data_IF_537856749749
#
_entry.id   IF_537856749749
#
_cell.length_a   1.000
_cell.length_b   1.000
_cell.length_c   1.000
_cell.angle_alpha   90.00
_cell.angle_beta   90.00
_cell.angle_gamma   90.00
#
_symmetry.space_group_name_H-M   'P 1'
#
loop_
_entity.id
_entity.type
_entity.pdbx_description
1 polymer ?
#
# COMPACT_ATOMS: atom_id res chain seq x y z
N UNK A 1 4.32 -19.47 4.34
CA UNK A 1 4.35 -18.54 5.75
C UNK A 1 4.21 -19.63 7.06
N UNK A 2 5.39 -19.78 8.18
CA UNK A 2 5.20 -20.48 9.02
C UNK A 2 4.99 -19.70 10.10
N UNK A 3 3.48 -20.03 11.03
CA UNK A 3 2.86 -19.59 12.33
C UNK A 3 2.38 -17.78 12.31
N UNK A 4 1.12 -17.64 11.21
CA UNK A 4 0.53 -16.30 10.67
C UNK A 4 0.59 -15.66 12.27
N UNK A 5 -0.11 -16.36 13.15
CA UNK A 5 -0.23 -15.65 14.45
C UNK A 5 0.50 -14.93 15.01
N UNK A 6 1.99 -15.98 15.37
CA UNK A 6 3.11 -14.92 15.46
C UNK A 6 3.78 -13.41 15.10
N UNK A 7 3.30 -13.87 13.48
CA UNK A 7 3.81 -12.76 13.06
C UNK A 7 3.08 -11.72 13.23
N UNK A 8 1.37 -12.05 13.46
CA UNK A 8 0.57 -10.86 13.41
C UNK A 8 0.82 -10.34 15.12
N UNK A 9 1.13 -10.71 16.00
CA UNK A 9 1.72 -10.34 17.12
C UNK A 9 2.60 -9.62 17.05
N UNK A 10 3.89 -10.14 16.22
CA UNK A 10 4.53 -8.95 16.07
C UNK A 10 4.93 -7.65 15.28
N UNK A 11 3.33 -7.88 14.36
CA UNK A 11 3.22 -7.05 13.67
C UNK A 11 2.72 -5.95 14.30
N UNK A 12 1.34 -6.46 14.69
CA UNK A 12 0.89 -5.07 16.12
C UNK A 12 1.10 -4.50 17.26
N UNK A 13 2.17 -5.41 17.58
CA UNK A 13 3.76 -5.04 18.61
C UNK A 13 4.12 -4.12 18.35
N UNK A 14 4.95 -3.97 16.88
CA UNK A 14 5.53 -2.42 15.99
C UNK A 14 5.00 -1.96 15.44
N UNK A 15 3.18 -2.01 15.43
CA UNK A 15 2.15 -0.90 15.06
C UNK A 15 2.10 -0.23 16.69
N UNK A 16 1.63 -0.77 17.12
CA UNK A 16 1.55 0.28 19.20
C UNK A 16 3.21 0.88 18.87
N UNK A 17 4.19 0.46 18.73
CA UNK A 17 5.64 1.10 19.29
C UNK A 17 5.90 1.72 18.08
N UNK A 18 5.16 2.21 16.85
CA UNK A 18 5.01 3.50 16.13
C UNK A 18 3.85 4.40 16.26
N UNK A 19 3.09 4.09 17.17
CA UNK A 19 2.15 5.08 17.49
C UNK A 19 1.07 5.03 16.53
N UNK A 20 0.61 4.01 16.00
CA UNK A 20 -0.32 3.39 14.63
C UNK A 20 -1.36 2.86 15.70
N UNK A 21 -2.70 2.98 15.77
CA UNK A 21 -3.75 2.74 15.88
C UNK A 21 -4.15 1.70 15.76
N UNK A 22 -4.62 0.51 15.76
CA UNK A 22 -5.27 -0.91 15.14
C UNK A 22 -6.45 -1.16 15.91
N UNK A 23 -7.39 -1.76 15.12
CA UNK A 23 -9.24 -1.84 15.60
C UNK A 23 -9.39 -2.86 14.69
N UNK A 24 -9.62 -3.97 15.28
CA UNK A 24 -10.79 -5.23 14.05
C UNK A 24 -11.94 -4.66 14.35
N UNK A 25 -12.89 -4.71 13.12
CA UNK A 25 -13.64 -4.80 13.31
C UNK A 25 -14.93 -5.60 12.63
N UNK A 26 -15.82 -6.07 13.36
CA UNK A 26 -16.82 -7.04 12.91
C UNK A 26 -18.25 -6.25 12.14
N UNK A 27 -17.35 -6.09 10.70
CA UNK A 27 -18.66 -5.21 9.95
C UNK A 27 -17.91 -6.02 9.00
N UNK A 28 -19.29 -6.93 7.69
CA UNK A 28 -19.46 -7.68 6.84
C UNK A 28 -19.10 -6.73 5.55
N UNK A 29 -19.20 -5.73 5.58
CA UNK A 29 -18.48 -4.76 4.40
C UNK A 29 -17.30 -4.84 4.47
N UNK A 30 -16.45 -4.82 5.30
CA UNK A 30 -15.17 -4.73 6.18
C UNK A 30 -14.44 -6.44 5.54
N UNK A 31 -14.85 -7.51 5.28
CA UNK A 31 -14.45 -8.87 5.09
C UNK A 31 -13.46 -8.99 4.23
N UNK A 32 -12.59 -9.31 4.30
CA UNK A 32 -11.42 -9.63 4.22
C UNK A 32 -10.78 -8.23 3.60
N UNK A 33 -11.03 -7.27 4.44
CA UNK A 33 -10.33 -5.73 3.89
C UNK A 33 -9.90 -5.18 5.27
N UNK A 34 -8.14 -4.42 5.23
CA UNK A 34 -8.04 -3.77 5.73
C UNK A 34 -8.41 -1.87 5.55
N UNK A 35 -8.41 -1.09 6.26
CA UNK A 35 -8.16 0.02 5.50
C UNK A 35 -7.39 1.07 6.73
N UNK A 36 -6.51 1.60 6.25
CA UNK A 36 -6.39 3.33 7.30
C UNK A 36 -6.86 3.93 7.15
N UNK A 37 -7.57 4.20 8.11
CA UNK A 37 -8.50 5.62 8.21
C UNK A 37 -7.64 7.00 8.64
N UNK A 38 -7.71 7.60 7.77
CA UNK A 38 -7.00 9.19 8.12
C UNK A 38 -8.40 10.05 8.66
N UNK A 39 -8.00 11.30 9.18
CA UNK A 39 -8.60 12.06 9.71
C UNK A 39 -8.63 13.26 9.22
N UNK A 40 -9.02 14.59 8.61
CA UNK A 40 -8.65 15.70 8.67
C UNK A 40 -8.78 16.35 9.90
N UNK A 41 -8.93 15.95 11.05
CA UNK A 41 -8.38 16.65 12.68
C UNK A 41 -6.93 15.81 12.51
N UNK A 42 -5.85 17.29 12.85
CA UNK A 42 -4.59 16.61 13.27
C UNK A 42 -4.64 16.05 14.60
N UNK A 43 -5.26 16.20 15.63
CA UNK A 43 -5.91 15.65 16.57
C UNK A 43 -5.57 13.87 16.57
N UNK A 44 -6.63 13.64 15.94
CA UNK A 44 -7.10 12.52 15.62
C UNK A 44 -6.08 11.40 14.76
N UNK A 45 -5.30 10.63 15.20
CA UNK A 45 -4.53 9.57 15.11
C UNK A 45 -4.78 8.80 14.26
N UNK A 46 -4.17 8.64 12.85
CA UNK A 46 -4.71 7.66 11.99
C UNK A 46 -4.73 5.97 12.34
N UNK A 47 -5.68 5.23 12.39
CA UNK A 47 -5.88 3.86 12.59
C UNK A 47 -6.21 3.21 11.57
N UNK A 48 -5.29 1.68 11.62
CA UNK A 48 -6.11 0.29 10.88
C UNK A 48 -7.11 0.36 11.06
N UNK A 49 -8.28 0.11 10.58
CA UNK A 49 -8.90 -0.92 10.66
C UNK A 49 -9.27 -2.09 9.76
N UNK A 50 -9.24 -3.34 10.92
CA UNK A 50 -8.77 -4.45 9.89
C UNK A 50 -10.36 -5.27 10.45
N UNK A 51 -11.36 -6.02 9.23
CA UNK A 51 -12.23 -6.65 9.00
C UNK A 51 -11.83 -8.31 9.10
N UNK A 52 -12.57 -9.21 9.22
CA UNK A 52 -12.29 -10.36 9.27
C UNK A 52 -12.15 -11.36 8.25
N UNK A 53 -10.59 -12.10 8.22
CA UNK A 53 -9.98 -12.82 7.15
C UNK A 53 -9.94 -13.97 7.18
N UNK A 54 -10.42 -15.14 6.21
CA UNK A 54 -10.17 -16.35 6.01
C UNK A 54 -8.67 -16.58 6.04
N UNK A 55 -7.80 -15.59 5.17
CA UNK A 55 -6.87 -16.20 5.07
C UNK A 55 -5.76 -15.39 5.63
N UNK A 56 -4.95 -16.07 6.94
CA UNK A 56 -4.51 -14.81 8.10
C UNK A 56 -3.03 -14.77 7.31
N UNK A 57 -2.66 -15.36 6.02
CA UNK A 57 -1.50 -14.88 5.55
C UNK A 57 -1.77 -13.46 4.80
N UNK A 58 -2.88 -13.34 3.56
CA UNK A 58 -3.46 -12.20 3.01
C UNK A 58 -3.78 -11.33 4.11
N UNK A 59 -4.40 -11.41 5.56
CA UNK A 59 -4.75 -10.39 6.43
C UNK A 59 -3.22 -9.60 7.40
N UNK A 60 -2.37 -10.52 7.31
CA UNK A 60 -0.86 -9.85 7.56
C UNK A 60 -0.53 -8.82 6.25
N UNK A 61 -0.77 -9.35 5.42
CA UNK A 61 -0.20 -8.45 4.28
C UNK A 61 -0.85 -7.13 4.41
N UNK A 62 -2.45 -7.08 4.37
CA UNK A 62 -3.11 -6.10 4.27
C UNK A 62 -3.13 -5.33 5.20
N UNK A 63 -2.86 -5.68 6.41
CA UNK A 63 -2.02 -4.44 8.20
C UNK A 63 -1.10 -4.35 7.40
N UNK A 64 0.20 -4.68 7.10
CA UNK A 64 1.24 -4.23 6.60
C UNK A 64 1.13 -3.52 6.05
N UNK A 65 0.48 -3.35 4.75
CA UNK A 65 0.09 -2.72 3.39
C UNK A 65 -0.29 -1.15 4.04
N UNK A 66 -1.44 -1.57 4.80
CA UNK A 66 -2.26 0.35 5.89
C UNK A 66 -1.72 0.69 5.94
N UNK A 67 -0.28 -0.42 7.20
CA UNK A 67 0.29 0.51 8.06
C UNK A 67 1.46 1.58 7.34
N UNK A 68 1.89 1.17 5.96
CA UNK A 68 2.79 1.32 5.13
C UNK A 68 2.33 2.88 4.49
N UNK A 69 0.81 3.11 4.48
CA UNK A 69 0.24 4.00 4.35
C UNK A 69 0.14 5.59 5.48
N UNK A 70 -0.06 4.81 6.60
CA UNK A 70 0.00 5.33 7.87
C UNK A 70 1.22 5.94 7.97
N UNK A 71 2.70 5.32 8.03
CA UNK A 71 3.79 5.74 7.79
C UNK A 71 4.08 6.55 6.77
N UNK A 72 3.73 6.57 5.56
CA UNK A 72 3.74 7.86 4.42
C UNK A 72 2.74 8.90 4.86
N UNK A 73 1.86 8.67 5.38
CA UNK A 73 0.71 9.85 5.78
C UNK A 73 1.59 11.06 6.87
N UNK A 74 2.37 10.29 7.65
CA UNK A 74 3.37 10.57 8.86
C UNK A 74 4.55 11.66 8.29
N UNK A 75 4.61 11.30 6.89
CA UNK A 75 5.98 12.15 6.56
C UNK A 75 5.31 13.37 5.74
N UNK A 76 4.17 13.29 5.42
CA UNK A 76 3.40 14.62 4.88
C UNK A 76 3.11 15.94 5.49
N UNK A 77 3.25 17.02 5.09
CA UNK A 77 3.15 18.21 5.94
C UNK A 77 1.55 18.63 5.53
N UNK A 78 1.25 19.57 6.29
CA UNK A 78 -0.42 19.54 6.32
C UNK A 78 -1.06 20.06 4.71
N UNK A 79 -0.44 20.38 3.71
CA UNK A 79 -0.94 20.75 2.60
C UNK A 79 -0.96 19.34 1.78
N UNK A 80 0.31 18.22 2.20
CA UNK A 80 0.30 17.12 1.58
C UNK A 80 -0.77 16.32 2.42
N UNK A 81 -0.92 16.30 3.46
CA UNK A 81 -2.04 15.31 4.25
C UNK A 81 -3.56 16.01 3.57
N UNK A 82 -3.99 16.94 3.69
CA UNK A 82 -4.99 17.52 2.91
C UNK A 82 -5.09 17.27 1.57
N UNK A 83 -4.29 17.37 0.14
CA UNK A 83 -4.69 16.53 -0.73
C UNK A 83 -4.65 15.23 -0.70
N UNK A 84 -3.67 14.49 -0.04
CA UNK A 84 -4.09 12.98 0.49
C UNK A 84 -5.42 12.56 0.40
N UNK A 85 -5.76 13.23 1.62
CA UNK A 85 -7.35 12.89 1.86
C UNK A 85 -8.05 13.30 0.91
N UNK A 86 -8.21 14.22 0.46
CA UNK A 86 -9.10 14.86 -0.67
C UNK A 86 -9.03 13.76 -1.72
N UNK A 87 -8.08 13.39 -2.37
CA UNK A 87 -7.41 12.80 -3.41
C UNK A 87 -7.98 11.20 -3.35
N UNK A 88 -7.59 10.78 -2.23
CA UNK A 88 -7.95 9.23 -1.54
C UNK A 88 -10.16 9.55 -1.79
N UNK A 89 -10.47 10.50 -0.98
CA UNK A 89 -11.74 10.22 -1.08
C UNK A 89 -12.50 10.95 -2.49
N UNK A 90 -12.30 11.41 -3.54
CA UNK A 90 -12.27 11.84 -4.80
C UNK A 90 -12.06 9.89 -5.64
N UNK A 91 -10.65 9.75 -5.62
CA UNK A 91 -10.71 8.39 -6.46
C UNK A 91 -11.51 7.47 -5.74
N UNK A 92 -12.21 7.25 -4.22
CA UNK A 92 -12.98 5.76 -4.08
C UNK A 92 -14.45 6.42 -3.98
N UNK A 93 -14.93 7.81 -4.67
CA UNK A 93 -16.21 8.33 -4.51
C UNK A 93 -16.24 8.12 -6.39
N UNK A 94 -15.64 8.55 -7.08
CA UNK A 94 -15.70 8.80 -8.65
C UNK A 94 -14.77 7.78 -9.40
N UNK A 95 -14.29 7.21 -9.01
CA UNK A 95 -13.43 6.15 -9.34
C UNK A 95 -11.76 7.07 -9.73
N UNK A 96 -10.02 6.43 -9.81
CA UNK A 96 -9.42 7.18 -9.96
C UNK A 96 -9.34 7.35 -11.57
N UNK A 97 -9.67 7.11 -12.79
CA UNK A 97 -9.61 7.54 -14.22
C UNK A 97 -10.38 8.41 -14.16
N UNK A 98 -11.35 8.95 -13.24
CA UNK A 98 -12.11 10.10 -13.26
C UNK A 98 -11.69 11.58 -12.66
N UNK A 99 -10.43 11.61 -11.88
CA UNK A 99 -9.45 12.32 -11.24
C UNK A 99 -8.62 13.00 -11.94
N UNK A 100 -8.02 14.02 -11.92
CA UNK A 100 -6.99 14.57 -12.73
C UNK A 100 -5.82 13.87 -12.48
N UNK A 101 -4.77 14.26 -13.76
CA UNK A 101 -3.51 13.57 -13.91
C UNK A 101 -2.85 13.40 -13.00
N UNK A 102 -2.61 14.64 -12.32
CA UNK A 102 -1.90 15.09 -11.04
C UNK A 102 -1.80 13.96 -9.51
N UNK A 103 -3.47 13.86 -9.26
CA UNK A 103 -4.18 13.16 -8.65
C UNK A 103 -3.93 11.82 -8.68
N UNK A 104 -4.09 11.21 -10.26
CA UNK A 104 -3.82 9.65 -10.31
C UNK A 104 -2.52 9.50 -9.92
N UNK A 105 -1.83 10.30 -10.63
CA UNK A 105 -0.03 10.17 -10.42
C UNK A 105 0.64 10.28 -9.34
N UNK A 106 -0.11 10.97 -8.20
CA UNK A 106 -0.37 11.04 -6.77
C UNK A 106 -0.58 9.91 -6.02
N UNK A 107 -1.61 9.37 -6.24
CA UNK A 107 -2.49 7.69 -5.78
C UNK A 107 -1.34 6.44 -6.20
N UNK A 108 -0.35 6.32 -7.43
CA UNK A 108 0.06 5.78 -7.61
C UNK A 108 1.50 5.80 -6.76
N UNK A 109 2.22 6.72 -6.63
CA UNK A 109 3.30 7.14 -6.05
C UNK A 109 2.97 6.81 -4.98
N UNK A 110 1.25 7.35 -4.13
CA UNK A 110 1.75 6.95 -2.28
C UNK A 110 1.69 5.10 -2.24
N UNK A 111 0.38 4.55 -3.34
CA UNK A 111 0.25 3.13 -3.07
C UNK A 111 1.72 2.22 -3.20
N UNK A 112 2.57 2.35 -4.37
CA UNK A 112 3.82 2.58 -4.29
C UNK A 112 4.60 2.46 -3.22
N UNK A 113 4.83 3.53 -2.56
CA UNK A 113 5.38 4.00 -1.19
C UNK A 113 5.52 2.92 -0.12
N UNK A 114 3.84 2.98 0.23
CA UNK A 114 3.03 2.06 0.93
C UNK A 114 3.21 0.71 0.98
N UNK A 115 3.17 0.40 0.04
CA UNK A 115 3.61 -1.52 -0.61
C UNK A 115 4.91 -1.53 -0.05
N UNK A 116 6.06 -0.61 -0.66
CA UNK A 116 7.66 -0.41 -0.04
C UNK A 116 7.52 -0.72 1.59
N UNK A 117 7.16 0.30 2.03
CA UNK A 117 7.06 0.34 3.43
C UNK A 117 6.39 -0.77 4.15
N UNK A 118 5.33 -1.01 3.64
CA UNK A 118 4.58 -2.81 4.44
C UNK A 118 6.01 -3.89 3.84
N UNK A 119 6.26 -4.06 2.95
CA UNK A 119 7.21 -4.63 2.70
C UNK A 119 8.20 -4.98 3.52
N UNK A 120 8.92 -3.61 3.93
CA UNK A 120 10.03 -3.33 4.94
C UNK A 120 9.35 -3.92 6.14
N UNK A 121 8.32 -3.31 6.54
CA UNK A 121 7.72 -3.69 7.78
C UNK A 121 7.68 -5.86 8.00
N UNK A 122 7.44 -6.10 7.22
CA UNK A 122 7.24 -7.50 6.70
C UNK A 122 8.50 -8.37 7.22
N UNK A 123 9.65 -7.73 6.70
CA UNK A 123 10.87 -8.20 6.46
C UNK A 123 11.73 -8.10 8.21
N UNK A 124 11.31 -6.66 8.44
CA UNK A 124 11.35 -6.67 10.02
C UNK A 124 10.91 -7.07 11.03
N UNK A 125 9.13 -7.48 11.12
CA UNK A 125 8.95 -8.45 12.19
C UNK A 125 9.05 -10.16 11.67
N UNK A 126 10.43 -10.65 11.03
CA UNK A 126 10.95 -12.26 10.21
C UNK A 126 10.34 -12.74 9.15
N UNK A 127 9.68 -12.23 8.30
CA UNK A 127 9.23 -12.99 6.94
C UNK A 127 9.94 -13.45 6.65
N UNK A 128 10.75 -14.51 6.35
CA UNK A 128 11.70 -15.16 5.69
C UNK A 128 11.37 -14.84 4.05
N UNK A 129 12.22 -14.67 3.26
CA UNK A 129 12.84 -14.14 1.86
C UNK A 129 11.71 -14.62 1.08
N UNK A 130 11.74 -16.14 0.98
CA UNK A 130 11.01 -17.24 0.56
C UNK A 130 8.97 -16.96 0.12
N UNK A 131 8.85 -16.36 1.61
CA UNK A 131 7.61 -15.88 1.62
C UNK A 131 7.65 -14.45 1.64
N UNK A 132 8.43 -13.85 1.11
CA UNK A 132 8.23 -12.43 0.80
C UNK A 132 7.78 -12.35 -0.89
N UNK A 133 8.31 -13.36 -1.61
CA UNK A 133 7.86 -13.68 -3.07
C UNK A 133 6.15 -13.45 -3.46
N UNK A 134 5.07 -14.43 -2.60
CA UNK A 134 3.85 -14.19 -2.83
C UNK A 134 3.37 -12.61 -1.84
N UNK A 135 4.36 -12.48 -0.96
CA UNK A 135 3.64 -10.63 -0.35
C UNK A 135 4.33 -9.78 -1.71
N UNK A 136 5.34 -9.71 -2.60
CA UNK A 136 5.25 -8.95 -3.66
C UNK A 136 4.50 -9.33 -4.61
N UNK A 137 4.29 -10.64 -5.44
CA UNK A 137 3.21 -10.54 -6.06
C UNK A 137 1.42 -10.34 -5.92
N UNK A 138 1.39 -9.80 -4.54
CA UNK A 138 0.10 -9.58 -4.13
C UNK A 138 0.35 -7.93 -4.11
N UNK A 139 1.17 -7.91 -3.59
CA UNK A 139 1.21 -6.15 -3.83
C UNK A 139 1.09 -5.44 -5.20
N UNK A 140 1.95 -6.61 -6.00
CA UNK A 140 2.32 -5.97 -7.51
C UNK A 140 1.05 -6.11 -8.48
N UNK A 141 0.31 -7.25 -7.37
CA UNK A 141 -1.20 -7.34 -8.47
C UNK A 141 -2.33 -6.28 -8.20
N UNK A 142 -2.19 -5.43 -6.87
CA UNK A 142 -2.56 -4.61 -5.73
C UNK A 142 -2.56 -3.33 -6.85
N UNK A 143 -1.09 -3.29 -7.14
CA UNK A 143 -0.58 -1.84 -8.16
C UNK A 143 -1.32 -1.69 -9.38
N UNK A 144 -1.29 -3.12 -10.00
CA UNK A 144 -1.50 -2.89 -11.47
C UNK A 144 -3.04 -2.59 -11.30
N UNK A 145 -4.07 -3.18 -10.30
CA UNK A 145 -5.51 -2.79 -10.74
C UNK A 145 -5.09 -1.10 -9.94
N UNK A 146 -4.08 -0.48 -9.61
CA UNK A 146 -4.68 0.99 -9.74
C UNK A 146 -4.13 1.62 -11.21
N UNK A 147 -3.05 0.90 -11.34
CA UNK A 147 -2.82 1.60 -12.55
C UNK A 147 -3.76 1.31 -14.08
N UNK A 148 -3.89 0.02 -13.99
CA UNK A 148 -5.80 -0.12 -15.04
C UNK A 148 -6.58 0.94 -14.98
N UNK A 149 -6.68 1.77 -13.69
CA UNK A 149 -8.11 2.62 -13.20
C UNK A 149 -7.14 3.70 -13.94
N UNK A 150 -6.04 4.25 -14.26
CA UNK A 150 -5.34 5.35 -14.44
C UNK A 150 -5.42 5.46 -16.01
N UNK A 151 -5.30 6.78 -16.37
CA UNK A 151 -4.53 7.37 -17.59
C UNK A 151 -2.79 6.68 -18.02
N UNK A 152 -3.09 6.38 -19.32
CA UNK A 152 -1.93 5.37 -19.73
C UNK A 152 -0.70 6.25 -19.64
N UNK A 153 -0.67 7.06 -20.01
CA UNK A 153 0.67 8.33 -20.18
C UNK A 153 0.49 8.56 -18.82
N UNK A 154 -0.18 8.63 -17.63
CA UNK A 154 0.14 8.80 -16.26
C UNK A 154 1.05 7.65 -16.05
N UNK A 155 0.49 6.67 -16.18
CA UNK A 155 1.34 5.36 -15.86
C UNK A 155 2.45 5.08 -16.34
N UNK A 156 3.11 5.83 -17.41
CA UNK A 156 4.39 5.74 -18.24
C UNK A 156 5.00 6.26 -17.15
N UNK A 157 4.35 7.76 -16.95
CA UNK A 157 5.93 8.56 -16.32
C UNK A 157 5.73 7.98 -14.48
N UNK A 158 4.75 7.86 -14.47
CA UNK A 158 5.60 7.27 -12.95
C UNK A 158 6.40 6.23 -12.62
N UNK A 159 5.60 5.26 -13.75
CA UNK A 159 6.60 4.35 -13.72
C UNK A 159 8.36 4.29 -13.83
N UNK A 160 8.69 5.94 -15.32
CA UNK A 160 9.08 6.28 -15.30
C UNK A 160 10.39 6.88 -13.80
N UNK A 161 9.56 7.44 -13.35
CA UNK A 161 9.98 8.30 -11.98
C UNK A 161 10.46 7.18 -11.27
N UNK A 162 9.18 6.46 -11.02
CA UNK A 162 9.85 5.44 -9.61
C UNK A 162 11.45 4.65 -9.66
N UNK A 163 11.33 4.38 -11.22
CA UNK A 163 12.58 3.71 -11.84
C UNK A 163 13.67 4.58 -11.57
N UNK A 164 13.67 5.94 -11.97
CA UNK A 164 14.66 7.07 -11.54
C UNK A 164 15.16 7.34 -9.79
N UNK A 165 13.99 7.21 -9.12
CA UNK A 165 14.35 7.54 -7.76
C UNK A 165 15.34 6.72 -7.24
N UNK A 166 16.56 7.41 -6.07
CA UNK A 166 17.52 6.93 -5.52
C UNK A 166 17.57 5.66 -4.74
N UNK A 167 16.30 5.11 -4.64
CA UNK A 167 16.16 4.33 -3.80
C UNK A 167 15.15 3.13 -4.69
N UNK A 168 15.58 2.68 -5.52
CA UNK A 168 14.43 1.61 -6.83
C UNK A 168 14.20 0.24 -6.00
N UNK A 169 15.53 -0.03 -5.60
CA UNK A 169 14.99 -1.35 -4.75
C UNK A 169 14.13 -1.75 -3.67
N UNK A 170 13.64 -0.42 -2.99
CA UNK A 170 12.71 -0.89 -1.77
C UNK A 170 11.02 -0.82 -2.56
N UNK A 171 10.96 0.40 -3.79
CA UNK A 171 9.56 0.65 -4.50
C UNK A 171 9.12 -0.44 -5.37
N UNK A 172 10.63 -1.06 -6.43
CA UNK A 172 10.59 -2.00 -7.20
C UNK A 172 10.29 -3.24 -6.58
N UNK A 173 10.79 -3.78 -5.66
CA UNK A 173 11.35 -4.85 -5.12
C UNK A 173 9.96 -4.91 -5.03
N UNK A 174 8.76 -4.51 -4.35
CA UNK A 174 7.59 -4.36 -3.95
C UNK A 174 6.51 -4.52 -4.93
N UNK A 175 6.81 -4.49 -5.80
CA UNK A 175 5.92 -4.52 -7.68
C UNK A 175 6.69 -4.67 -8.60
N UNK A 176 7.42 -6.15 -9.10
CA UNK A 176 8.62 -6.62 -9.46
C UNK A 176 8.15 -7.42 -10.76
N UNK A 177 6.35 -8.15 -10.89
CA UNK A 177 6.14 -8.84 -11.29
C UNK A 177 5.29 -8.36 -13.04
N UNK A 178 5.10 -7.57 -13.13
CA UNK A 178 4.73 -6.83 -14.50
C UNK A 178 5.00 -6.12 -15.40
N UNK A 179 6.75 -6.30 -14.97
CA UNK A 179 7.47 -5.45 -16.30
C UNK A 179 8.14 -6.73 -16.90
N UNK A 180 7.82 -7.50 -17.13
CA UNK A 180 8.48 -8.51 -18.09
C UNK A 180 7.92 -7.92 -19.83
N UNK A 181 8.56 -7.08 -20.61
CA UNK A 181 7.83 -7.20 -21.88
C UNK A 181 7.76 -8.61 -22.81
N UNK A 182 6.55 -8.90 -22.90
CA UNK A 182 6.34 -9.98 -23.90
C UNK A 182 6.15 -9.10 -25.05
N UNK A 183 7.98 -9.71 -24.87
CA UNK A 183 8.40 -9.36 -26.96
C UNK A 183 8.80 -7.96 -27.17
N UNK A 184 9.20 -7.23 -26.92
CA UNK A 184 10.52 -6.33 -28.03
C UNK A 184 11.50 -7.28 -28.72
N UNK A 185 11.04 -7.89 -29.48
CA UNK A 185 11.67 -8.31 -31.45
C UNK A 185 11.55 -6.69 -31.53
N UNK A 186 13.05 -6.31 -31.61
CA UNK A 186 13.94 -5.18 -32.71
C UNK A 186 14.26 -6.23 -33.60
N UNK A 187 13.44 -6.65 -35.11
CA UNK A 187 14.50 -6.97 -35.96
C UNK A 187 13.62 -5.48 -36.91
#
# INVERSE_FOLDING_TARGET
MRHPEKLKKALLDHLKDAGIAFSQVQDESMRERAVAKFSFDPGTPACILCGTFTDRVKELICIAHEAGHVMVHKEMNREETRNYICTMFAANKMGLGKIAPFAQAFVLETEARSSARGMALLRKIGIADGDLSTVRKLMSQWYASYEKQCEEAIVKNVRKKIMLDRNPAIVWEAIQEYSAPSVLNIQ
#
